data_IF_645734966078
#
_entry.id   IF_645734966078
#
_cell.length_a   1.000
_cell.length_b   1.000
_cell.length_c   1.000
_cell.angle_alpha   90.00
_cell.angle_beta   90.00
_cell.angle_gamma   90.00
#
_symmetry.space_group_name_H-M   'P 1'
#
loop_
_entity.id
_entity.type
_entity.pdbx_description
1 polymer ?
#
# COMPACT_ATOMS: atom_id res chain seq x y z
N UNK A 1 -53.43 -88.04 11.27
CA UNK A 1 -53.49 -88.52 9.45
C UNK A 1 -53.51 -87.18 8.97
N UNK A 2 -52.47 -86.66 8.27
CA UNK A 2 -52.15 -85.59 7.01
C UNK A 2 -51.89 -84.23 7.83
N UNK A 3 -50.63 -84.12 7.21
CA UNK A 3 -50.20 -82.74 7.47
C UNK A 3 -50.50 -82.01 6.54
N UNK A 4 -50.14 -80.52 7.25
CA UNK A 4 -50.62 -79.08 6.63
C UNK A 4 -49.15 -78.34 6.50
N UNK A 5 -48.97 -78.05 4.80
CA UNK A 5 -47.70 -77.45 5.18
C UNK A 5 -47.84 -75.44 5.13
N UNK A 6 -46.66 -75.38 6.41
CA UNK A 6 -45.93 -73.97 6.34
C UNK A 6 -46.20 -72.97 5.17
N UNK A 7 -46.94 -71.76 5.07
CA UNK A 7 -46.91 -70.87 4.64
C UNK A 7 -45.71 -70.07 4.97
N UNK A 8 -44.55 -70.52 4.47
CA UNK A 8 -43.42 -68.97 4.35
C UNK A 8 -44.20 -67.54 3.78
N UNK A 9 -43.85 -66.58 4.79
CA UNK A 9 -44.20 -65.73 4.63
C UNK A 9 -42.36 -64.75 4.24
N UNK A 10 -42.26 -64.78 3.09
CA UNK A 10 -41.04 -63.70 3.29
C UNK A 10 -41.17 -62.30 3.25
N UNK A 11 -41.19 -61.30 4.21
CA UNK A 11 -40.92 -60.19 4.84
C UNK A 11 -39.63 -59.50 3.54
N UNK A 12 -39.55 -59.23 2.66
CA UNK A 12 -38.86 -58.46 2.56
C UNK A 12 -37.87 -56.74 2.84
N UNK A 13 -37.35 -56.84 4.08
CA UNK A 13 -37.04 -55.84 4.60
C UNK A 13 -36.09 -54.60 4.07
N UNK A 14 -36.88 -54.04 2.74
CA UNK A 14 -36.18 -53.01 1.82
C UNK A 14 -35.82 -51.49 3.00
N UNK A 15 -33.84 -52.20 3.40
CA UNK A 15 -33.46 -50.75 4.22
C UNK A 15 -33.30 -49.82 3.59
N UNK A 16 -33.65 -48.67 3.11
CA UNK A 16 -33.86 -47.43 3.22
C UNK A 16 -32.73 -46.82 3.63
N UNK A 17 -31.93 -46.48 2.95
CA UNK A 17 -30.45 -45.99 3.18
C UNK A 17 -30.59 -44.70 3.04
N UNK A 18 -31.09 -43.58 4.31
CA UNK A 18 -31.33 -42.61 3.42
C UNK A 18 -29.98 -41.74 4.01
N UNK A 19 -29.46 -41.30 2.89
CA UNK A 19 -27.77 -40.76 2.71
C UNK A 19 -28.13 -39.32 2.95
N UNK A 20 -28.35 -39.59 4.22
CA UNK A 20 -28.24 -37.98 5.01
C UNK A 20 -26.95 -37.15 4.15
N UNK A 21 -27.17 -36.64 3.32
CA UNK A 21 -26.14 -35.16 2.65
C UNK A 21 -25.88 -34.42 4.02
N UNK A 22 -25.23 -34.27 4.88
CA UNK A 22 -24.68 -33.69 5.64
C UNK A 22 -24.52 -32.46 5.19
N UNK A 23 -25.40 -31.43 5.66
CA UNK A 23 -24.81 -29.64 4.86
C UNK A 23 -23.16 -29.89 5.15
N UNK A 24 -23.09 -29.43 3.68
CA UNK A 24 -20.94 -29.24 3.53
C UNK A 24 -20.81 -28.18 4.96
N UNK A 25 -20.12 -28.28 6.20
CA UNK A 25 -20.16 -27.31 7.13
C UNK A 25 -19.44 -26.31 6.13
N UNK A 26 -20.61 -25.20 6.38
CA UNK A 26 -19.77 -24.18 6.00
C UNK A 26 -18.73 -23.61 7.29
N UNK A 27 -17.88 -23.37 7.20
CA UNK A 27 -16.59 -23.03 8.07
C UNK A 27 -16.89 -22.41 8.32
N UNK A 28 -17.53 -21.86 10.15
CA UNK A 28 -17.91 -20.70 10.61
C UNK A 28 -16.78 -19.65 10.62
N UNK A 29 -17.42 -18.48 10.19
CA UNK A 29 -16.94 -16.96 10.34
C UNK A 29 -16.75 -17.33 12.52
N UNK A 30 -15.47 -16.92 12.46
CA UNK A 30 -14.97 -17.10 14.28
C UNK A 30 -15.44 -15.11 14.16
N UNK A 31 -15.57 -14.70 15.83
CA UNK A 31 -15.56 -13.30 16.27
C UNK A 31 -13.73 -12.97 16.44
N UNK A 32 -13.68 -12.02 16.05
CA UNK A 32 -12.24 -11.42 15.15
C UNK A 32 -12.24 -10.29 15.91
N UNK A 33 -11.48 -9.78 16.18
CA UNK A 33 -10.94 -8.10 16.29
C UNK A 33 -9.76 -8.13 15.39
N UNK A 34 -9.53 -7.35 14.25
CA UNK A 34 -8.02 -7.30 13.54
C UNK A 34 -8.00 -6.01 13.76
N UNK A 35 -6.12 -5.28 14.20
CA UNK A 35 -6.10 -4.15 14.29
C UNK A 35 -5.29 -3.85 12.93
N UNK A 36 -5.86 -2.88 12.41
CA UNK A 36 -5.07 -2.09 10.93
C UNK A 36 -4.60 -0.85 11.16
N UNK A 37 -3.40 -1.06 10.88
CA UNK A 37 -2.10 -0.09 11.31
C UNK A 37 -1.72 0.66 9.75
N UNK A 38 -1.63 2.14 9.43
CA UNK A 38 -0.95 2.72 9.05
C UNK A 38 -0.60 4.31 8.70
N UNK A 39 0.05 4.82 8.28
CA UNK A 39 0.92 6.36 8.65
C UNK A 39 0.31 7.21 8.79
N UNK A 40 -0.98 7.43 7.69
CA UNK A 40 -1.61 8.45 7.39
C UNK A 40 -2.79 8.88 8.22
N UNK A 41 -3.03 10.03 8.43
CA UNK A 41 -4.00 10.92 9.50
C UNK A 41 -5.54 10.64 9.15
N UNK A 42 -6.32 10.81 9.70
CA UNK A 42 -7.55 9.86 9.51
C UNK A 42 -8.54 10.86 8.71
N UNK A 43 -8.62 11.80 8.08
CA UNK A 43 -8.88 12.85 7.20
C UNK A 43 -8.37 12.31 6.00
N UNK A 44 -7.15 11.31 5.67
CA UNK A 44 -6.25 11.26 4.32
C UNK A 44 -7.10 9.92 3.56
N UNK A 45 -7.09 9.94 2.52
CA UNK A 45 -7.69 8.99 1.56
C UNK A 45 -7.68 7.62 1.69
N UNK A 46 -6.33 6.97 2.37
CA UNK A 46 -5.97 5.99 3.20
C UNK A 46 -6.57 5.47 3.99
N UNK A 47 -6.98 6.66 5.11
CA UNK A 47 -8.05 6.19 5.98
C UNK A 47 -9.11 5.69 6.08
N UNK A 48 -9.98 6.73 4.64
CA UNK A 48 -10.89 6.50 4.21
C UNK A 48 -11.54 4.88 3.46
N UNK A 49 -10.46 4.90 2.94
CA UNK A 49 -9.98 3.04 2.17
C UNK A 49 -10.25 2.15 3.51
N UNK A 50 -9.32 2.34 4.57
CA UNK A 50 -9.54 2.00 5.83
C UNK A 50 -10.82 1.54 6.33
N UNK A 51 -11.39 2.56 6.49
CA UNK A 51 -12.88 2.44 7.00
C UNK A 51 -13.69 1.90 5.99
N UNK A 52 -13.65 1.84 4.87
CA UNK A 52 -14.67 1.38 3.80
C UNK A 52 -14.22 -0.36 4.29
N UNK A 53 -13.02 -0.44 4.30
CA UNK A 53 -12.66 -2.03 4.62
C UNK A 53 -13.48 -2.37 5.51
N UNK A 54 -13.33 -1.72 6.54
CA UNK A 54 -13.29 -2.29 7.82
C UNK A 54 -15.46 -2.48 7.91
N UNK A 55 -15.69 -1.72 7.29
CA UNK A 55 -17.15 -1.88 7.31
C UNK A 55 -17.59 -3.12 6.07
N UNK A 56 -16.83 -2.98 5.42
CA UNK A 56 -17.17 -3.87 4.39
C UNK A 56 -16.84 -5.99 4.97
N UNK A 57 -16.10 -5.70 6.07
CA UNK A 57 -15.60 -6.87 6.79
C UNK A 57 -16.45 -6.79 7.62
N UNK A 58 -17.14 -6.48 8.37
CA UNK A 58 -17.85 -6.36 9.45
C UNK A 58 -19.10 -6.73 8.57
N UNK A 59 -20.05 -6.10 7.37
CA UNK A 59 -20.67 -6.45 6.72
C UNK A 59 -21.12 -7.44 6.53
N UNK A 60 -19.94 -7.96 5.76
CA UNK A 60 -19.94 -9.75 4.82
C UNK A 60 -19.65 -10.57 5.95
N UNK A 61 -19.12 -10.28 7.16
CA UNK A 61 -19.09 -11.58 8.13
C UNK A 61 -20.09 -10.99 9.22
N UNK A 62 -21.27 -10.54 9.05
CA UNK A 62 -22.46 -10.35 9.96
C UNK A 62 -21.77 -9.68 11.37
N UNK A 63 -21.05 -9.19 11.93
CA UNK A 63 -20.05 -8.05 12.66
C UNK A 63 -19.54 -9.20 13.06
N UNK A 64 -19.27 -10.64 12.70
CA UNK A 64 -18.25 -11.38 13.82
C UNK A 64 -16.79 -10.88 13.53
N UNK A 65 -16.43 -10.09 12.41
CA UNK A 65 -14.69 -9.48 12.60
C UNK A 65 -15.10 -8.21 12.49
N UNK A 66 -14.77 -8.07 13.52
CA UNK A 66 -14.62 -6.25 13.40
C UNK A 66 -12.96 -5.87 13.24
N UNK A 67 -12.73 -5.30 12.32
CA UNK A 67 -11.18 -3.99 12.29
C UNK A 67 -11.45 -2.76 12.64
N UNK A 68 -10.47 -2.98 13.99
CA UNK A 68 -9.89 -1.46 14.01
C UNK A 68 -8.55 -0.77 13.78
N UNK A 69 -9.03 0.71 13.37
CA UNK A 69 -8.21 1.40 12.70
C UNK A 69 -7.35 2.13 14.09
N UNK A 70 -6.06 1.96 13.37
CA UNK A 70 -4.98 2.88 14.07
C UNK A 70 -4.68 3.59 13.15
N UNK A 71 -4.55 4.71 12.74
CA UNK A 71 -4.22 5.97 12.19
C UNK A 71 -3.12 6.77 12.70
N UNK A 72 -2.16 7.27 11.94
CA UNK A 72 -1.14 8.13 11.85
C UNK A 72 0.09 7.44 12.61
N UNK A 73 0.39 6.49 12.76
CA UNK A 73 1.58 5.93 12.32
C UNK A 73 1.56 5.45 14.07
N UNK A 74 0.68 5.47 15.33
CA UNK A 74 0.45 5.71 16.33
C UNK A 74 1.12 3.83 16.83
N UNK A 75 0.87 2.38 16.03
CA UNK A 75 1.58 1.44 16.39
C UNK A 75 2.99 1.93 15.78
N UNK A 76 3.25 2.47 15.25
CA UNK A 76 5.12 2.56 14.99
C UNK A 76 5.30 3.22 13.15
N UNK A 77 6.19 3.19 12.97
CA UNK A 77 6.80 3.53 11.69
C UNK A 77 6.36 2.49 10.52
N UNK A 78 6.38 2.75 9.44
CA UNK A 78 6.53 1.51 8.13
C UNK A 78 6.90 0.02 8.49
N UNK A 79 8.40 0.28 8.82
CA UNK A 79 9.31 -1.09 8.95
C UNK A 79 8.80 -1.62 10.32
N UNK A 80 8.96 -0.78 11.38
CA UNK A 80 8.04 -1.39 12.49
C UNK A 80 6.70 -2.09 12.71
N UNK A 81 6.04 -1.38 11.53
CA UNK A 81 4.68 -2.23 11.04
C UNK A 81 4.42 -3.84 10.68
N UNK A 82 5.75 -3.78 9.44
CA UNK A 82 5.90 -5.07 9.18
C UNK A 82 6.01 -5.79 9.48
N UNK A 83 7.66 -5.68 10.64
CA UNK A 83 7.68 -6.45 12.09
C UNK A 83 6.70 -6.71 12.48
N UNK A 84 6.06 -5.98 13.15
CA UNK A 84 4.76 -6.33 13.67
C UNK A 84 3.52 -7.40 13.42
N UNK A 85 3.62 -6.95 11.85
CA UNK A 85 2.47 -7.84 11.21
C UNK A 85 2.81 -9.86 10.88
N UNK A 86 5.04 -9.42 10.65
CA UNK A 86 5.30 -10.77 10.60
C UNK A 86 5.69 -11.43 12.24
N UNK A 87 5.45 -10.79 13.28
CA UNK A 87 5.34 -11.66 14.58
C UNK A 87 3.97 -11.48 14.82
N UNK A 88 2.51 -10.69 14.37
CA UNK A 88 0.89 -11.45 14.41
C UNK A 88 0.83 -11.00 15.59
N UNK A 89 1.54 -9.64 16.12
CA UNK A 89 1.28 -8.38 16.89
C UNK A 89 0.02 -7.27 16.46
N UNK A 90 -0.23 -7.01 14.87
CA UNK A 90 -0.54 -6.05 14.52
C UNK A 90 -0.85 -6.95 13.18
N UNK A 91 -2.38 -7.30 12.88
CA UNK A 91 -3.03 -8.05 12.04
C UNK A 91 -3.11 -7.20 10.03
N UNK A 92 -3.36 -6.21 10.47
CA UNK A 92 -3.43 -5.52 8.95
C UNK A 92 -2.32 -4.39 8.48
N UNK A 93 -2.07 -4.33 8.03
CA UNK A 93 -1.45 -2.84 7.04
C UNK A 93 -1.94 -2.38 5.79
N UNK A 94 -1.29 -1.30 5.52
CA UNK A 94 -1.06 -0.35 4.03
C UNK A 94 -0.30 0.82 4.45
N UNK A 95 1.12 0.53 3.48
CA UNK A 95 2.09 1.00 3.27
C UNK A 95 3.02 0.99 1.94
N UNK A 96 3.82 1.91 1.63
CA UNK A 96 4.09 2.02 0.42
C UNK A 96 4.92 0.67 0.22
N UNK A 97 4.38 0.85 -1.00
CA UNK A 97 5.57 -0.85 -1.67
C UNK A 97 6.21 -1.03 -1.70
N UNK A 98 7.39 0.22 -1.91
CA UNK A 98 8.97 0.07 -2.04
C UNK A 98 9.44 -0.55 -0.70
N UNK A 99 8.76 0.05 0.41
CA UNK A 99 9.16 -0.24 1.75
C UNK A 99 9.65 -1.92 1.88
N UNK A 100 8.57 -2.50 1.15
CA UNK A 100 9.23 -4.22 1.12
C UNK A 100 9.76 -4.91 0.43
N UNK A 101 10.71 -3.75 -0.19
CA UNK A 101 12.30 -4.41 -0.94
C UNK A 101 13.40 -4.67 0.41
N UNK A 102 13.08 -4.43 1.79
CA UNK A 102 13.92 -4.81 2.70
C UNK A 102 13.84 -6.47 2.92
N UNK A 103 12.54 -7.03 2.47
CA UNK A 103 11.90 -8.22 2.31
C UNK A 103 11.95 -9.15 0.61
N UNK A 104 11.68 -8.49 0.10
CA UNK A 104 11.65 -9.14 -1.29
C UNK A 104 12.06 -8.09 -2.16
N UNK A 105 13.77 -7.58 -2.77
CA UNK A 105 14.27 -6.56 -3.40
C UNK A 105 13.84 -6.04 -4.47
N UNK A 106 12.44 -6.64 -5.17
CA UNK A 106 12.10 -6.29 -6.48
C UNK A 106 11.00 -5.43 -6.39
N UNK A 107 10.17 -5.43 -4.76
CA UNK A 107 9.61 -4.23 -4.83
C UNK A 107 10.29 -2.68 -4.49
N UNK A 108 12.11 -2.44 -4.92
CA UNK A 108 12.19 -1.52 -4.91
C UNK A 108 11.86 -0.64 -6.27
N UNK A 109 11.20 -2.16 -7.02
CA UNK A 109 11.05 -1.38 -8.72
C UNK A 109 9.79 -0.39 -8.56
N UNK A 110 9.21 -0.53 -7.36
CA UNK A 110 7.99 0.86 -7.23
C UNK A 110 8.66 2.32 -7.14
N UNK A 111 9.36 2.26 -6.62
CA UNK A 111 10.12 3.58 -6.11
C UNK A 111 11.07 3.93 -7.54
N UNK A 112 11.28 3.31 -8.75
CA UNK A 112 11.74 4.21 -9.63
C UNK A 112 11.72 5.29 -9.49
N UNK A 113 12.07 6.17 -9.82
CA UNK A 113 11.85 8.03 -9.97
C UNK A 113 11.28 7.59 -11.68
N UNK A 114 10.44 8.68 -11.82
CA UNK A 114 9.33 9.07 -12.92
C UNK A 114 9.35 7.73 -13.62
N UNK A 115 9.24 6.56 -12.92
CA UNK A 115 8.71 5.38 -13.75
C UNK A 115 6.86 5.50 -14.20
N UNK A 116 6.11 6.25 -13.01
CA UNK A 116 4.90 6.20 -14.19
C UNK A 116 4.57 7.54 -14.40
N UNK A 117 4.01 7.70 -15.04
CA UNK A 117 3.04 9.27 -15.75
C UNK A 117 2.15 8.99 -14.91
N UNK A 118 1.07 8.04 -14.77
CA UNK A 118 -0.19 7.69 -14.32
C UNK A 118 -1.05 6.68 -13.24
N UNK A 119 -1.49 7.37 -12.46
CA UNK A 119 -2.21 6.06 -11.67
C UNK A 119 -2.64 5.08 -12.64
N UNK A 120 -3.25 5.42 -13.80
CA UNK A 120 -3.65 3.69 -14.68
C UNK A 120 -2.19 2.62 -14.74
N UNK A 121 -1.25 3.75 -15.34
CA UNK A 121 -0.06 3.15 -15.20
C UNK A 121 0.88 1.81 -14.41
N UNK A 122 0.48 2.47 -13.10
CA UNK A 122 0.64 1.89 -11.95
C UNK A 122 -0.45 0.72 -11.80
N UNK A 123 -1.84 0.97 -11.83
CA UNK A 123 -3.12 -0.11 -11.97
C UNK A 123 -2.70 -1.43 -12.95
N UNK A 124 -2.09 -1.13 -13.91
CA UNK A 124 -1.62 -1.89 -14.73
C UNK A 124 -0.55 -2.98 -14.67
N UNK A 125 0.66 -2.13 -13.82
CA UNK A 125 1.34 -2.98 -13.43
C UNK A 125 0.70 -3.79 -11.73
N UNK A 126 0.27 -3.69 -11.09
CA UNK A 126 -0.10 -3.77 -9.99
C UNK A 126 -1.01 -4.91 -9.86
N UNK A 127 -2.03 -4.42 -10.86
CA UNK A 127 -2.89 -5.24 -10.93
C UNK A 127 -2.62 -6.77 -11.95
N UNK A 128 -1.86 -5.92 -12.37
CA UNK A 128 -1.28 -7.23 -13.61
C UNK A 128 0.06 -8.55 -13.08
N UNK A 129 0.47 -9.61 -13.90
CA UNK A 129 1.04 -10.57 -13.13
C UNK A 129 1.97 -10.34 -12.61
N UNK A 130 2.58 -8.92 -12.85
CA UNK A 130 3.82 -8.47 -11.68
C UNK A 130 3.66 -8.02 -10.38
N UNK A 131 2.19 -7.55 -10.22
CA UNK A 131 2.06 -7.20 -9.08
C UNK A 131 1.91 -8.28 -8.12
N UNK A 132 0.88 -9.38 -8.82
CA UNK A 132 0.46 -10.86 -8.29
C UNK A 132 1.87 -11.14 -8.04
N UNK A 133 2.85 -12.05 -9.15
CA UNK A 133 4.14 -12.04 -8.53
C UNK A 133 4.77 -11.82 -7.12
N UNK A 134 5.03 -10.31 -7.70
CA UNK A 134 5.40 -9.47 -5.83
C UNK A 134 5.22 -9.87 -4.68
N UNK A 135 3.30 -9.83 -4.85
CA UNK A 135 2.44 -10.37 -3.69
C UNK A 135 3.19 -11.31 -2.79
N UNK A 136 2.96 -12.68 -3.92
CA UNK A 136 3.33 -13.54 -3.79
C UNK A 136 4.44 -14.47 -2.85
N UNK A 137 5.21 -13.60 -3.47
CA UNK A 137 6.96 -13.81 -2.45
C UNK A 137 6.85 -13.05 -1.26
N UNK A 138 5.84 -12.68 -0.56
CA UNK A 138 5.67 -12.09 0.61
C UNK A 138 5.39 -13.11 1.89
N UNK A 139 4.61 -14.41 0.83
CA UNK A 139 4.18 -15.47 1.83
C UNK A 139 5.27 -16.07 2.06
N UNK A 140 6.38 -16.23 1.96
CA UNK A 140 7.86 -16.89 2.99
C UNK A 140 8.69 -15.81 3.76
N UNK A 141 7.63 -14.55 3.64
CA UNK A 141 8.22 -13.39 4.60
C UNK A 141 7.53 -13.00 5.72
N UNK A 142 6.44 -14.13 5.85
CA UNK A 142 5.65 -14.12 7.16
C UNK A 142 4.33 -12.93 6.62
N UNK A 143 3.85 -12.38 5.59
CA UNK A 143 2.89 -11.27 5.25
C UNK A 143 2.53 -11.64 4.41
N UNK A 144 1.02 -11.73 4.09
CA UNK A 144 0.08 -11.72 3.00
C UNK A 144 -0.78 -10.60 1.91
N UNK A 145 -0.60 -10.59 0.73
CA UNK A 145 -0.75 -9.50 0.14
C UNK A 145 -2.52 -9.90 -0.09
N UNK A 146 -2.95 -8.51 0.03
CA UNK A 146 -4.68 -8.22 -0.26
C UNK A 146 -4.85 -7.64 -1.22
N UNK A 147 -4.01 -6.92 -1.76
CA UNK A 147 -3.89 -5.91 -2.93
C UNK A 147 -3.28 -4.72 -3.27
N UNK A 148 -3.31 -3.81 -3.91
CA UNK A 148 -2.80 -2.19 -3.89
C UNK A 148 -3.45 -1.38 -3.68
N UNK A 149 -3.09 -0.36 -2.98
CA UNK A 149 -3.94 0.98 -2.75
C UNK A 149 -3.44 2.16 -3.77
N UNK A 150 -3.35 3.40 -3.71
CA UNK A 150 -3.11 4.42 -4.09
C UNK A 150 -2.33 5.88 -3.34
N UNK A 151 -1.70 5.98 -2.79
CA UNK A 151 -1.01 7.27 -2.52
C UNK A 151 -1.00 8.21 -3.05
N UNK A 152 -0.77 8.11 -4.30
CA UNK A 152 -0.06 9.26 -5.66
C UNK A 152 0.94 9.95 -5.53
N UNK A 153 1.42 11.16 -6.49
CA UNK A 153 2.66 11.41 -7.04
C UNK A 153 2.92 12.03 -5.86
N UNK A 154 4.36 11.93 -5.60
CA UNK A 154 5.32 12.51 -4.38
C UNK A 154 5.84 13.93 -4.64
N UNK A 155 5.81 15.00 -4.07
CA UNK A 155 6.13 16.41 -4.52
C UNK A 155 7.20 16.62 -3.15
N UNK A 156 7.71 17.72 -3.66
CA UNK A 156 9.21 18.18 -2.53
C UNK A 156 8.47 19.35 -1.73
N UNK A 157 8.52 19.40 -0.57
CA UNK A 157 8.24 20.75 -0.05
C UNK A 157 9.22 20.68 0.79
N UNK A 158 9.81 22.23 1.22
CA UNK A 158 11.07 23.04 2.05
C UNK A 158 10.49 24.20 2.82
N UNK A 159 10.78 24.38 3.85
CA UNK A 159 10.85 25.46 4.48
C UNK A 159 11.86 26.74 4.20
N UNK A 160 12.77 26.64 3.35
CA UNK A 160 13.52 27.29 3.04
C UNK A 160 13.77 28.70 1.63
N UNK A 161 13.50 28.38 0.48
CA UNK A 161 13.29 28.88 -0.88
C UNK A 161 12.18 27.86 -1.46
N UNK A 162 11.61 28.76 -2.71
CA UNK A 162 11.46 27.59 -3.86
C UNK A 162 12.00 27.39 -4.61
N UNK A 163 11.62 26.31 -5.37
CA UNK A 163 12.76 25.47 -5.99
C UNK A 163 11.94 25.48 -7.61
N UNK A 164 13.21 26.14 -8.72
CA UNK A 164 12.38 26.94 -10.01
C UNK A 164 13.52 25.93 -10.93
N UNK A 165 14.56 25.55 -10.29
CA UNK A 165 15.46 24.73 -11.45
C UNK A 165 16.11 23.61 -10.52
N UNK A 166 16.38 22.74 -10.78
CA UNK A 166 16.89 21.21 -10.47
C UNK A 166 18.10 21.66 -9.62
N UNK A 167 18.73 22.71 -9.57
CA UNK A 167 20.34 22.56 -8.93
C UNK A 167 19.48 23.39 -7.12
N UNK A 168 18.50 23.83 -7.19
CA UNK A 168 18.16 24.57 -5.80
C UNK A 168 17.85 23.56 -5.35
N UNK A 169 17.95 22.31 -5.30
CA UNK A 169 17.38 20.81 -4.39
C UNK A 169 18.87 20.63 -3.45
N UNK A 170 19.81 21.27 -4.17
CA UNK A 170 21.23 21.14 -3.56
C UNK A 170 21.59 21.66 -2.06
N UNK A 171 22.34 20.67 -1.36
CA UNK A 171 22.21 21.29 0.06
C UNK A 171 20.69 21.74 1.17
N UNK A 172 19.71 21.15 0.57
CA UNK A 172 18.56 20.73 1.62
C UNK A 172 18.89 19.79 2.09
N UNK A 173 18.39 19.84 3.73
CA UNK A 173 18.07 18.73 4.49
C UNK A 173 16.87 18.67 4.06
N UNK A 174 16.59 16.95 2.87
CA UNK A 174 15.28 16.77 3.01
C UNK A 174 14.99 15.24 3.80
N UNK A 175 13.91 15.13 4.58
CA UNK A 175 13.65 13.91 5.06
C UNK A 175 13.18 13.35 4.23
N UNK A 176 13.27 11.93 4.37
CA UNK A 176 12.91 10.68 3.09
C UNK A 176 12.50 9.46 3.34
N UNK A 177 11.91 8.74 3.28
CA UNK A 177 11.09 7.59 3.53
C UNK A 177 12.95 6.45 4.19
N UNK A 178 12.51 5.65 4.40
CA UNK A 178 13.85 4.72 5.16
C UNK A 178 14.02 3.59 3.96
N UNK A 179 14.19 3.98 2.81
CA UNK A 179 14.31 3.24 1.80
C UNK A 179 15.76 3.47 1.10
N UNK A 180 16.68 3.34 0.69
CA UNK A 180 18.44 3.17 0.01
C UNK A 180 17.84 3.68 -1.24
N UNK A 181 16.60 3.49 -2.29
CA UNK A 181 16.55 4.43 -3.29
C UNK A 181 16.25 5.89 -3.20
N UNK A 182 15.82 6.09 -1.82
CA UNK A 182 15.00 7.43 -1.66
C UNK A 182 16.22 8.43 -1.70
N UNK A 183 17.35 7.66 -0.66
CA UNK A 183 19.27 8.26 -0.15
C UNK A 183 19.54 8.60 -1.41
N UNK A 184 19.51 7.97 -1.99
CA UNK A 184 20.68 7.66 -3.08
C UNK A 184 20.24 8.76 -4.40
N UNK A 185 18.75 8.73 -4.37
CA UNK A 185 18.05 9.73 -5.64
C UNK A 185 18.20 11.14 -4.84
N UNK A 186 18.12 11.45 -3.51
CA UNK A 186 18.13 12.79 -2.91
C UNK A 186 19.85 13.33 -3.00
N UNK A 187 20.27 12.27 -2.63
CA UNK A 187 22.08 12.39 -2.78
C UNK A 187 22.42 12.62 -4.13
N UNK A 188 22.16 11.67 -5.10
CA UNK A 188 22.01 12.58 -6.59
C UNK A 188 21.27 13.72 -7.06
N UNK A 189 20.41 14.51 -6.28
CA UNK A 189 20.52 15.46 -6.27
C UNK A 189 21.01 16.76 -5.84
N UNK A 190 21.91 16.34 -5.12
CA UNK A 190 22.90 17.33 -4.07
C UNK A 190 22.30 17.47 -2.95
N UNK A 191 20.77 16.94 -2.13
CA UNK A 191 20.33 16.79 -0.99
C UNK A 191 21.08 16.28 -0.04
N UNK A 192 21.13 16.63 1.34
CA UNK A 192 21.40 15.76 2.59
C UNK A 192 20.20 15.03 2.84
N UNK A 193 20.15 13.81 2.31
CA UNK A 193 18.86 12.72 2.36
C UNK A 193 18.89 12.63 4.06
N UNK A 194 17.97 12.42 4.73
CA UNK A 194 18.01 12.22 6.03
C UNK A 194 16.68 11.06 6.46
N UNK A 195 16.91 9.65 6.21
CA UNK A 195 16.13 8.35 6.41
C UNK A 195 15.24 8.44 7.99
N UNK A 196 13.68 9.27 7.66
CA UNK A 196 13.30 9.13 9.56
C UNK A 196 11.85 8.25 9.17
N UNK A 197 11.64 7.35 10.10
CA UNK A 197 9.76 7.11 10.49
C UNK A 197 8.93 8.32 9.91
N UNK A 198 8.20 8.09 9.58
CA UNK A 198 6.77 9.08 9.49
C UNK A 198 6.15 9.85 10.22
N UNK A 199 5.98 8.77 11.45
CA UNK A 199 5.47 9.92 12.67
C UNK A 199 6.49 10.78 13.53
N UNK A 200 7.88 10.53 13.17
CA UNK A 200 8.82 11.62 13.27
C UNK A 200 8.68 12.82 12.92
N UNK A 201 8.55 12.72 11.85
CA UNK A 201 8.26 14.19 10.45
C UNK A 201 7.88 15.43 10.63
N UNK A 202 6.85 15.80 11.32
CA UNK A 202 6.01 16.96 11.87
C UNK A 202 7.05 17.28 12.75
N UNK A 203 7.57 16.94 14.01
CA UNK A 203 8.21 17.15 15.02
C UNK A 203 9.61 17.15 14.65
N UNK A 204 10.28 16.91 13.27
CA UNK A 204 11.33 17.29 12.26
C UNK A 204 11.45 18.50 11.76
N UNK A 205 9.96 18.75 11.34
CA UNK A 205 9.96 19.81 10.20
C UNK A 205 9.79 21.22 11.24
N UNK A 206 9.37 20.94 12.51
CA UNK A 206 9.12 22.02 13.36
C UNK A 206 10.27 22.23 13.52
N UNK A 207 10.68 21.57 14.89
CA UNK A 207 12.42 21.92 14.85
C UNK A 207 13.22 22.17 13.68
N UNK A 208 13.41 22.41 12.81
CA UNK A 208 14.31 22.36 11.84
C UNK A 208 15.22 21.95 11.63
N UNK A 209 15.54 20.14 12.07
CA UNK A 209 16.14 19.28 11.93
C UNK A 209 16.26 18.81 10.66
N UNK A 210 15.15 18.92 9.45
CA UNK A 210 15.25 19.05 8.41
C UNK A 210 14.88 19.95 7.56
N UNK A 211 15.47 20.86 6.12
CA UNK A 211 14.53 21.75 5.61
C UNK A 211 13.79 21.03 4.86
N UNK A 212 13.09 19.72 4.59
CA UNK A 212 12.24 19.90 3.80
C UNK A 212 11.57 18.21 4.02
N UNK A 213 10.62 18.09 3.02
CA UNK A 213 10.49 16.37 2.82
C UNK A 213 9.78 16.27 1.54
N UNK A 214 9.10 14.74 1.31
CA UNK A 214 8.18 14.86 0.00
C UNK A 214 7.23 13.48 -0.16
N UNK A 215 6.15 14.23 -0.09
CA UNK A 215 4.83 13.41 -0.34
C UNK A 215 3.74 13.78 -1.35
N UNK A 216 2.78 13.08 -0.98
CA UNK A 216 1.69 13.52 -2.31
C UNK A 216 0.98 14.66 -1.38
N UNK A 217 0.67 15.74 -2.59
CA UNK A 217 -0.54 16.23 -1.79
C UNK A 217 -1.52 16.39 -0.82
N UNK A 218 -1.96 15.19 -0.89
CA UNK A 218 -3.10 14.75 0.28
C UNK A 218 -2.91 14.43 1.74
N UNK A 219 -1.21 13.67 1.73
CA UNK A 219 -0.37 13.55 2.78
C UNK A 219 0.41 15.22 2.90
N UNK A 220 0.42 15.61 2.53
CA UNK A 220 1.12 16.69 2.97
C UNK A 220 -0.09 17.73 3.72
N UNK A 221 -1.34 17.52 3.24
CA UNK A 221 -2.70 18.44 3.92
C UNK A 221 -2.93 17.56 5.02
N UNK A 222 -3.01 16.45 4.88
CA UNK A 222 -3.82 15.82 6.24
C UNK A 222 -2.70 15.85 7.39
N UNK A 223 -1.68 15.59 7.10
CA UNK A 223 -0.62 16.18 7.76
C UNK A 223 0.13 17.43 8.84
N UNK A 224 -0.91 18.45 7.81
CA UNK A 224 -0.55 19.61 8.71
C UNK A 224 0.48 20.25 8.31
N UNK A 225 1.53 19.80 6.84
CA UNK A 225 2.93 19.91 6.68
C UNK A 225 2.62 21.38 6.70
N UNK A 226 1.81 22.24 5.94
CA UNK A 226 1.70 23.55 5.76
C UNK A 226 1.99 24.49 6.61
N UNK A 227 1.80 24.24 8.44
CA UNK A 227 2.06 24.97 9.14
C UNK A 227 3.95 24.85 9.41
N UNK A 228 4.52 23.94 9.08
CA UNK A 228 5.57 23.95 9.21
C UNK A 228 6.95 23.68 7.93
N UNK A 229 6.20 23.68 6.83
CA UNK A 229 6.57 24.04 5.22
C UNK A 229 5.96 25.43 4.51
N UNK A 230 6.84 26.10 3.88
CA UNK A 230 6.47 26.93 3.00
C UNK A 230 6.07 27.25 1.63
N UNK A 231 7.42 25.97 1.25
CA UNK A 231 7.33 25.63 -0.33
C UNK A 231 6.84 24.13 -0.65
N UNK A 232 6.21 23.74 -1.87
CA UNK A 232 6.06 22.86 -2.53
C UNK A 232 6.24 23.40 -4.29
N UNK A 233 6.96 22.41 -4.48
CA UNK A 233 7.13 21.90 -6.00
C UNK A 233 6.33 20.92 -6.37
N UNK A 234 5.50 21.12 -7.39
CA UNK A 234 5.47 19.97 -8.11
C UNK A 234 5.90 18.83 -8.88
N UNK A 235 7.12 18.11 -8.33
CA UNK A 235 8.09 17.55 -8.84
C UNK A 235 7.87 15.80 -9.49
N UNK A 236 6.74 15.92 -8.82
CA UNK A 236 5.97 14.49 -9.65
C UNK A 236 6.94 13.48 -9.73
N UNK A 237 8.18 13.22 -8.98
CA UNK A 237 9.36 12.47 -8.85
C UNK A 237 9.58 10.62 -8.76
N UNK A 238 8.21 10.58 -8.05
CA UNK A 238 7.60 9.03 -7.57
C UNK A 238 6.32 8.79 -7.74
N UNK A 239 5.71 7.98 -7.97
CA UNK A 239 4.39 7.72 -7.78
C UNK A 239 4.42 6.26 -6.87
N UNK A 240 3.90 6.37 -5.70
CA UNK A 240 3.57 4.94 -5.06
C UNK A 240 2.53 4.69 -4.71
N UNK A 241 2.46 3.18 -5.55
CA UNK A 241 1.53 2.32 -4.74
C UNK A 241 1.61 1.89 -3.22
N UNK A 242 0.66 1.15 -2.70
CA UNK A 242 0.68 0.77 -1.50
C UNK A 242 -0.02 -0.50 -1.25
N UNK A 243 0.95 -1.24 -0.37
CA UNK A 243 0.82 -2.62 -0.47
C UNK A 243 -0.18 -2.81 0.87
N UNK A 244 -1.53 -3.43 0.82
CA UNK A 244 -2.43 -3.65 1.59
C UNK A 244 -1.79 -4.71 2.32
N UNK A 245 -1.43 -5.18 3.40
CA UNK A 245 -0.91 -6.87 3.60
C UNK A 245 -2.16 -7.24 4.56
N UNK A 246 -1.94 -8.27 4.99
CA UNK A 246 -2.53 -9.22 6.75
C UNK A 246 -1.28 -10.19 6.94
N UNK A 247 -1.23 -10.38 8.25
CA UNK A 247 -0.01 -11.06 8.76
C UNK A 247 -0.33 -12.48 8.62
N UNK A 248 0.26 -13.25 8.29
CA UNK A 248 0.56 -14.82 7.57
C UNK A 248 0.19 -15.38 8.35
N UNK A 249 0.70 -15.21 9.99
CA UNK A 249 0.26 -15.74 11.08
C UNK A 249 -1.40 -15.92 11.01
N UNK A 250 -1.97 -14.61 10.99
CA UNK A 250 -3.40 -14.41 11.18
C UNK A 250 -4.21 -15.04 9.74
N UNK A 251 -4.04 -14.79 8.61
CA UNK A 251 -4.06 -15.47 7.60
C UNK A 251 -4.89 -16.46 7.42
N UNK A 252 -3.24 -17.67 8.07
CA UNK A 252 -3.06 -19.17 8.06
C UNK A 252 -4.39 -19.17 8.93
N UNK A 253 -4.60 -18.66 10.12
CA UNK A 253 -5.14 -18.91 10.95
C UNK A 253 -6.61 -18.75 10.66
N UNK A 254 -7.20 -17.98 9.29
CA UNK A 254 -8.23 -18.23 9.25
C UNK A 254 -9.42 -19.18 8.08
N UNK A 255 -10.30 -19.11 8.13
CA UNK A 255 -11.09 -20.04 7.71
C UNK A 255 -11.22 -19.92 6.17
N UNK A 256 -11.69 -20.59 4.91
CA UNK A 256 -11.82 -20.35 3.85
C UNK A 256 -12.83 -19.09 3.24
N UNK A 257 -14.31 -19.56 4.36
CA UNK A 257 -15.32 -18.25 4.06
C UNK A 257 -14.58 -16.54 5.06
N UNK A 258 -13.70 -16.66 5.69
CA UNK A 258 -13.08 -15.42 6.62
C UNK A 258 -12.09 -14.92 5.66
N UNK A 259 -10.99 -15.54 4.72
CA UNK A 259 -10.59 -15.33 3.62
C UNK A 259 -11.31 -14.78 3.00
N UNK A 260 -12.48 -15.21 2.15
CA UNK A 260 -12.89 -14.88 1.03
C UNK A 260 -13.62 -12.91 1.26
N UNK A 261 -14.14 -12.90 2.83
CA UNK A 261 -14.85 -11.99 3.02
C UNK A 261 -13.62 -10.90 3.19
N UNK A 262 -12.46 -11.20 3.23
CA UNK A 262 -11.16 -10.14 3.77
C UNK A 262 -10.76 -10.07 1.86
N UNK A 263 -10.76 -10.92 1.14
CA UNK A 263 -10.74 -10.62 -0.38
C UNK A 263 -11.57 -10.20 -0.87
N UNK A 264 -12.64 -10.37 -0.67
CA UNK A 264 -13.77 -9.17 -1.53
C UNK A 264 -13.70 -8.05 -0.69
N UNK A 265 -13.58 -7.82 0.52
CA UNK A 265 -13.40 -6.65 1.17
C UNK A 265 -12.23 -5.60 0.53
N UNK A 266 -11.43 -6.49 0.53
CA UNK A 266 -10.23 -5.55 -0.21
C UNK A 266 -10.68 -5.08 -1.56
N UNK A 267 -11.01 -6.53 -2.39
CA UNK A 267 -11.06 -5.67 -4.10
C UNK A 267 -12.36 -4.80 -4.21
N UNK A 268 -13.06 -4.28 -3.15
CA UNK A 268 -13.79 -3.52 -3.63
C UNK A 268 -13.34 -2.09 -2.49
N UNK A 269 -12.86 -1.94 -1.73
CA UNK A 269 -12.06 -0.94 -0.98
C UNK A 269 -10.78 -0.39 -1.67
N UNK A 270 -10.13 -1.49 -2.53
CA UNK A 270 -9.60 -0.76 -2.88
C UNK A 270 -9.78 0.25 -4.51
N UNK A 271 -10.82 -0.12 -5.15
CA UNK A 271 -11.74 0.27 -6.05
C UNK A 271 -12.07 2.06 -5.10
N UNK A 272 -12.48 1.97 -4.34
CA UNK A 272 -12.95 3.16 -3.70
C UNK A 272 -11.82 3.96 -3.20
N UNK A 273 -10.93 3.17 -2.52
CA UNK A 273 -9.81 3.83 -1.71
C UNK A 273 -9.14 4.61 -3.42
N UNK A 274 -8.39 3.83 -4.41
CA UNK A 274 -8.10 4.46 -5.83
C UNK A 274 -8.71 5.63 -5.94
N UNK A 275 -9.98 5.73 -6.31
CA UNK A 275 -10.91 6.65 -6.35
C UNK A 275 -10.57 8.03 -5.79
N UNK A 276 -10.71 8.06 -4.25
CA UNK A 276 -10.47 9.05 -3.23
C UNK A 276 -9.42 9.67 -3.47
N UNK A 277 -8.63 9.05 -3.65
CA UNK A 277 -7.14 9.03 -3.49
C UNK A 277 -6.69 10.36 -4.80
N UNK A 278 -7.48 9.44 -5.63
CA UNK A 278 -6.84 10.77 -6.96
C UNK A 278 -8.07 12.15 -7.67
N UNK A 279 -9.22 11.59 -6.61
CA UNK A 279 -10.27 12.65 -7.17
C UNK A 279 -9.50 13.72 -5.67
N UNK A 280 -8.97 13.60 -4.61
CA UNK A 280 -8.19 14.44 -3.86
C UNK A 280 -7.03 15.18 -4.33
N UNK A 281 -6.61 14.68 -5.41
CA UNK A 281 -5.06 15.19 -5.59
C UNK A 281 -4.99 16.82 -5.95
N UNK A 282 -5.68 17.03 -6.43
CA UNK A 282 -6.01 18.55 -7.27
C UNK A 282 -6.26 19.65 -5.73
N UNK A 283 -7.23 19.12 -5.29
CA UNK A 283 -8.40 19.78 -4.58
C UNK A 283 -7.19 20.03 -2.73
N UNK A 284 -6.54 18.82 -3.07
CA UNK A 284 -5.23 18.77 -2.03
C UNK A 284 -4.50 19.92 -1.72
N UNK A 285 -3.96 20.46 -3.29
CA UNK A 285 -2.70 21.28 -3.94
C UNK A 285 -3.62 22.95 -3.90
N UNK A 286 -4.92 23.09 -3.95
CA UNK A 286 -5.77 24.25 -3.97
C UNK A 286 -5.85 24.78 -2.28
N UNK A 287 -6.16 23.53 -1.83
CA UNK A 287 -6.04 24.03 -0.05
C UNK A 287 -4.82 24.40 0.69
N UNK A 288 -3.80 23.60 0.02
CA UNK A 288 -2.05 23.91 0.59
C UNK A 288 -2.11 25.35 0.52
N UNK A 289 -2.01 25.80 -1.16
CA UNK A 289 -2.11 27.31 -1.50
C UNK A 289 -3.01 28.16 -0.56
N UNK A 290 -4.15 27.94 -0.91
CA UNK A 290 -5.56 28.51 0.77
C UNK A 290 -4.45 28.16 1.83
N UNK A 291 -3.46 27.40 2.36
CA UNK A 291 -2.93 27.58 3.73
C UNK A 291 -1.67 28.28 4.16
N UNK A 292 -1.54 29.04 2.65
CA UNK A 292 -0.19 29.91 2.40
C UNK A 292 1.41 29.30 1.74
N UNK A 293 0.94 28.00 1.53
CA UNK A 293 2.18 27.26 0.97
C UNK A 293 2.18 28.06 -0.41
N UNK A 294 3.76 28.40 -0.95
CA UNK A 294 3.78 28.92 -2.50
C UNK A 294 4.29 27.89 -3.31
N UNK A 295 4.04 27.74 -4.36
CA UNK A 295 3.64 26.77 -4.86
C UNK A 295 4.05 26.88 -6.01
N UNK A 296 5.44 26.22 -6.70
CA UNK A 296 6.43 25.76 -7.77
C UNK A 296 6.69 24.98 -9.04
N UNK A 297 6.87 24.91 -9.79
CA UNK A 297 6.33 23.92 -10.81
C UNK A 297 8.07 24.14 -11.66
N UNK A 298 8.87 23.03 -11.82
CA UNK A 298 10.00 23.26 -12.77
C UNK A 298 9.68 23.53 -14.51
N UNK A 299 10.37 24.38 -15.13
CA UNK A 299 10.18 24.22 -16.36
C UNK A 299 10.93 22.79 -16.91
N UNK A 300 10.37 22.04 -18.29
CA UNK A 300 10.66 21.13 -18.79
C UNK A 300 11.80 20.63 -19.03
N UNK A 301 13.32 21.62 -19.41
CA UNK A 301 14.22 21.26 -19.43
C UNK A 301 15.05 21.17 -17.86
N UNK A 302 14.99 22.08 -17.24
CA UNK A 302 14.61 21.69 -15.32
C UNK A 302 14.51 20.31 -14.65
N UNK A 303 13.49 19.91 -15.73
CA UNK A 303 13.05 18.31 -15.30
C UNK A 303 13.49 17.70 -15.87
N UNK A 304 14.05 17.98 -17.16
CA UNK A 304 14.68 16.91 -17.84
C UNK A 304 16.32 17.21 -16.98
N UNK A 305 16.92 18.12 -16.37
CA UNK A 305 17.90 17.56 -15.68
C UNK A 305 18.17 16.78 -14.39
N UNK A 306 16.40 16.89 -13.65
CA UNK A 306 16.71 16.16 -12.67
C UNK A 306 16.14 14.96 -12.38
N UNK A 307 15.56 14.46 -14.09
CA UNK A 307 16.17 12.97 -14.09
C UNK A 307 17.00 12.94 -14.85
N UNK A 308 17.79 13.84 -15.48
CA UNK A 308 19.03 13.31 -15.80
C UNK A 308 20.10 12.88 -14.76
N UNK A 309 19.82 13.91 -13.65
CA UNK A 309 20.74 13.59 -12.01
C UNK A 309 20.57 11.80 -11.49
N UNK A 310 19.23 11.90 -12.08
CA UNK A 310 18.86 10.79 -10.92
C UNK A 310 18.81 9.03 -11.69
N UNK A 311 18.97 9.23 -13.28
CA UNK A 311 19.30 8.15 -13.93
C UNK A 311 20.56 7.01 -13.12
N UNK A 312 21.39 7.53 -12.68
CA UNK A 312 22.31 6.42 -12.28
C UNK A 312 21.72 5.58 -11.15
N UNK A 313 21.04 6.08 -10.06
CA UNK A 313 20.49 5.48 -9.65
C UNK A 313 19.42 4.48 -9.62
N UNK A 314 18.41 4.79 -10.71
CA UNK A 314 17.81 3.83 -11.88
C UNK A 314 18.32 2.68 -12.20
N UNK A 315 19.52 3.03 -12.57
CA UNK A 315 20.62 1.80 -13.60
C UNK A 315 21.27 1.10 -12.22
N UNK A 316 21.68 1.75 -10.89
CA UNK A 316 21.84 0.85 -10.14
C UNK A 316 21.08 -0.03 -9.44
N UNK A 317 19.53 0.20 -9.46
CA UNK A 317 18.79 -0.46 -8.86
C UNK A 317 18.23 -1.48 -9.92
N UNK A 318 18.16 -0.88 -10.90
CA UNK A 318 17.57 -2.32 -11.79
C UNK A 318 18.61 -3.02 -11.92
N UNK A 319 20.20 -3.45 -11.94
CA UNK A 319 20.84 -4.00 -11.98
C UNK A 319 20.39 -4.65 -10.52
N UNK A 320 20.35 -4.32 -9.33
CA UNK A 320 19.60 -4.95 -7.92
C UNK A 320 18.35 -5.62 -7.99
N UNK A 321 17.69 -5.42 -8.51
CA UNK A 321 16.39 -5.77 -8.83
C UNK A 321 16.27 -6.62 -9.31
N UNK A 322 16.96 -6.88 -11.06
CA UNK A 322 17.64 -7.71 -11.86
C UNK A 322 16.98 -7.56 -13.22
N UNK A 323 17.50 -7.32 -14.43
CA UNK A 323 16.96 -6.97 -16.12
C UNK A 323 16.03 -7.52 -16.10
N UNK A 324 15.82 -8.75 -16.39
CA UNK A 324 14.62 -9.47 -16.42
C UNK A 324 12.94 -9.08 -15.75
N UNK A 325 13.20 -8.62 -14.49
CA UNK A 325 11.93 -8.00 -13.49
C UNK A 325 11.59 -6.73 -14.10
N UNK A 326 12.86 -6.04 -14.48
CA UNK A 326 12.77 -4.46 -14.98
C UNK A 326 11.96 -4.69 -15.97
N UNK A 327 12.55 -5.42 -17.01
CA UNK A 327 12.05 -6.17 -18.39
C UNK A 327 10.55 -6.30 -18.55
N UNK A 328 10.07 -7.07 -17.69
CA UNK A 328 8.64 -7.53 -16.79
C UNK A 328 8.02 -6.46 -16.57
N UNK A 329 8.31 -5.71 -15.60
CA UNK A 329 7.39 -4.30 -15.65
C UNK A 329 7.38 -3.23 -16.39
N UNK A 330 8.29 -2.91 -17.01
CA UNK A 330 8.31 -2.16 -18.10
C UNK A 330 7.13 -2.31 -19.53
N UNK A 331 7.34 -4.14 -19.63
CA UNK A 331 6.43 -4.48 -20.74
C UNK A 331 5.17 -4.73 -19.87
N UNK A 332 4.46 -4.60 -18.99
CA UNK A 332 3.40 -3.87 -18.16
C UNK A 332 2.99 -2.71 -18.44
N UNK A 333 3.93 -1.42 -17.96
CA UNK A 333 3.65 -0.46 -18.46
C UNK A 333 3.51 0.35 -19.62
N UNK A 334 4.21 -0.58 -21.06
CA UNK A 334 4.34 -0.37 -22.40
C UNK A 334 2.64 -1.09 -22.90
N UNK A 335 1.98 -1.83 -22.03
CA UNK A 335 0.47 -1.72 -22.52
C UNK A 335 -0.37 -0.96 -22.10
N UNK A 336 -0.48 0.22 -21.69
CA UNK A 336 -1.21 0.88 -21.56
C UNK A 336 -0.58 2.43 -21.55
N UNK A 337 0.58 2.63 -21.76
CA UNK A 337 1.36 3.94 -22.31
C UNK A 337 1.16 3.88 -23.98
N UNK A 338 0.38 5.17 -23.99
CA UNK A 338 0.09 5.80 -25.19
C UNK A 338 1.34 6.82 -25.68
#
# INVERSE_FOLDING_TARGET
>A
MKKDPIRKLFLAAVAATAVLAAPGAVAQVKERTLKFAFQNQTGHPQAQGAQKFADLVAAKSGGKIAVKLFAGGVLGGDLQTVSALQGGTVELTVLNAGILSAQVKEFAAYDFPFLFNSGKEADAVTDGPFGQKLMAKLEDKGLHGLGYWDLGFRNLTNSKRPITKADDIAGLKIRVIQSPIYIDMFAALGANATPLPFPELYSALEQKAVDGQENPNTTILSSKFAEVQKHITQTRHIYNPQALLVSKKTWDGMSAEEKKILAEASAEATLFQRQASRGAADSALDALKTAGMTVSELPPDEMAKLRAKVKPVIDKYSASVGEATVQELMAEIAKVRK
#
